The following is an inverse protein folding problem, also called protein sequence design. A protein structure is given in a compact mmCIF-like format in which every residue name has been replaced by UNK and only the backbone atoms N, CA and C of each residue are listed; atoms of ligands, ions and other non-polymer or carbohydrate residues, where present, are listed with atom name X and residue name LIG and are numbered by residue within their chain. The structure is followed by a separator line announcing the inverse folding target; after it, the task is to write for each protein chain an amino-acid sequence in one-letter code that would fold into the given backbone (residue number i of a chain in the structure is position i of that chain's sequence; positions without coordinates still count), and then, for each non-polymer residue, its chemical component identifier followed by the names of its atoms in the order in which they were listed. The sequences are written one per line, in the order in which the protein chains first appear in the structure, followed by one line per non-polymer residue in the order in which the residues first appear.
data_IF_296420182420
#
_entry.id   IF_296420182420
#
_cell.length_a   1.000
_cell.length_b   1.000
_cell.length_c   1.000
_cell.angle_alpha   90.00
_cell.angle_beta   90.00
_cell.angle_gamma   90.00
#
_symmetry.space_group_name_H-M   'P 1'
#
loop_
_entity.id
_entity.type
_entity.pdbx_description
1 polymer ?
#
# COMPACT_ATOMS: atom_id res chain seq x y z
N UNK A 1 -5.84 -27.39 16.90
CA UNK A 1 -4.32 -27.36 16.72
C UNK A 1 -4.50 -27.35 15.23
N UNK A 2 -4.36 -26.94 14.29
CA UNK A 2 -4.08 -26.27 12.89
C UNK A 2 -3.08 -27.16 12.81
N UNK A 3 -2.76 -27.99 11.88
CA UNK A 3 -1.98 -28.37 10.95
C UNK A 3 -1.56 -27.92 9.39
N UNK A 4 -0.90 -27.61 9.55
CA UNK A 4 -0.65 -26.93 8.35
C UNK A 4 0.58 -27.59 7.66
N UNK A 5 0.09 -28.24 6.51
CA UNK A 5 0.96 -29.15 5.67
C UNK A 5 1.66 -28.64 4.24
N UNK A 6 2.88 -28.31 4.74
CA UNK A 6 3.63 -27.66 3.57
C UNK A 6 4.41 -29.06 2.84
N UNK A 7 4.14 -28.61 1.41
CA UNK A 7 4.62 -29.96 0.68
C UNK A 7 5.69 -29.29 0.01
N UNK A 8 6.93 -30.10 0.22
CA UNK A 8 8.28 -29.50 -0.31
C UNK A 8 8.52 -30.68 -1.72
N UNK A 9 8.81 -29.82 -2.86
CA UNK A 9 9.38 -30.26 -3.92
C UNK A 9 9.84 -29.18 -4.27
N UNK A 10 11.32 -29.93 -4.59
CA UNK A 10 12.32 -28.78 -5.31
C UNK A 10 13.93 -29.28 -4.98
N UNK A 11 14.31 -29.58 -6.29
CA UNK A 11 16.09 -29.73 -6.56
C UNK A 11 16.71 -29.32 -5.64
N UNK A 12 18.10 -29.66 -5.33
CA UNK A 12 18.84 -29.27 -4.46
C UNK A 12 19.59 -27.87 -5.07
N UNK A 13 19.61 -26.85 -6.08
CA UNK A 13 20.19 -26.07 -6.24
C UNK A 13 19.29 -24.27 -6.25
N UNK A 14 18.23 -24.69 -5.82
CA UNK A 14 17.62 -23.50 -4.77
C UNK A 14 16.16 -24.07 -4.69
N UNK A 15 16.66 -24.03 -2.90
CA UNK A 15 15.23 -24.52 -1.92
C UNK A 15 14.22 -23.16 -1.94
N UNK A 16 13.82 -23.08 -2.91
CA UNK A 16 12.07 -21.77 -2.42
C UNK A 16 11.36 -22.31 -1.85
N UNK A 17 11.16 -21.74 -0.67
CA UNK A 17 10.18 -21.42 0.53
C UNK A 17 9.47 -20.74 -0.03
N UNK A 18 7.74 -21.43 -0.35
CA UNK A 18 6.88 -20.07 -0.26
C UNK A 18 6.21 -20.61 0.44
N UNK A 19 5.69 -19.46 1.53
CA UNK A 19 4.76 -19.61 2.43
C UNK A 19 3.28 -18.66 1.98
N UNK A 20 2.00 -18.85 2.37
CA UNK A 20 1.02 -18.19 2.13
C UNK A 20 0.17 -17.96 3.51
N UNK A 21 0.08 -17.47 4.17
CA UNK A 21 -0.55 -16.69 4.99
C UNK A 21 -1.97 -15.15 4.70
N UNK A 22 -3.23 -15.54 4.66
CA UNK A 22 -4.07 -14.00 4.77
C UNK A 22 -3.61 -13.65 3.69
N UNK A 23 -3.25 -13.98 2.43
CA UNK A 23 -2.84 -12.98 0.87
C UNK A 23 -1.52 -12.47 0.79
N UNK A 24 -0.57 -13.16 1.96
CA UNK A 24 0.94 -12.64 1.80
C UNK A 24 1.61 -13.70 1.28
N UNK A 25 1.94 -13.63 0.68
CA UNK A 25 2.96 -14.57 -0.33
C UNK A 25 4.85 -14.61 0.25
N UNK A 26 5.07 -15.07 1.15
CA UNK A 26 6.37 -15.03 1.15
C UNK A 26 7.53 -16.05 0.82
N UNK A 27 8.65 -15.92 -0.13
CA UNK A 27 9.55 -16.20 -1.00
C UNK A 27 10.90 -15.82 -0.60
N UNK A 28 11.49 -17.57 -0.29
CA UNK A 28 12.77 -17.29 0.36
C UNK A 28 14.41 -17.48 -0.79
N UNK A 29 14.71 -16.61 -0.91
CA UNK A 29 16.05 -17.11 -2.03
C UNK A 29 17.24 -16.79 -1.41
N UNK A 30 17.78 -17.73 -1.52
CA UNK A 30 19.58 -17.35 -1.33
C UNK A 30 19.98 -17.00 -2.26
N UNK A 31 20.25 -15.88 -1.99
CA UNK A 31 21.26 -14.97 -3.05
C UNK A 31 22.36 -14.51 -2.67
N UNK A 32 23.59 -13.62 -3.09
CA UNK A 32 24.32 -13.01 -3.04
C UNK A 32 24.23 -11.74 -3.40
N UNK A 33 24.71 -11.04 -2.34
CA UNK A 33 24.67 -9.47 -2.66
C UNK A 33 26.32 -9.24 -3.07
N UNK A 34 26.29 -8.54 -4.48
CA UNK A 34 28.02 -8.31 -4.97
C UNK A 34 28.46 -7.68 -4.12
N UNK A 35 29.59 -7.88 -3.96
CA UNK A 35 30.70 -7.48 -2.76
C UNK A 35 30.49 -7.30 -1.42
N UNK A 36 29.67 -8.62 -0.93
CA UNK A 36 29.38 -8.88 0.63
C UNK A 36 29.84 -10.25 0.48
N UNK A 37 31.40 -10.70 1.06
CA UNK A 37 31.74 -11.92 1.47
C UNK A 37 31.06 -12.87 2.36
N UNK A 38 29.87 -12.49 3.48
CA UNK A 38 29.07 -12.87 3.86
C UNK A 38 27.60 -12.97 2.73
N UNK A 39 27.20 -14.83 3.74
CA UNK A 39 26.22 -14.97 2.76
C UNK A 39 24.72 -14.18 2.98
N UNK A 40 23.72 -13.87 2.32
CA UNK A 40 22.22 -13.03 1.99
C UNK A 40 21.55 -14.61 2.97
N UNK A 41 21.32 -14.10 4.58
CA UNK A 41 20.49 -15.31 4.64
C UNK A 41 19.32 -14.92 4.39
N UNK A 42 18.63 -13.76 4.49
CA UNK A 42 16.82 -13.53 4.03
C UNK A 42 17.04 -12.40 2.96
N UNK A 43 16.02 -13.05 1.83
CA UNK A 43 15.25 -11.77 1.29
C UNK A 43 13.94 -11.73 1.30
N UNK A 44 13.39 -10.54 1.63
CA UNK A 44 12.17 -10.76 1.55
C UNK A 44 11.13 -9.68 0.48
N UNK A 45 10.29 -10.31 -0.09
CA UNK A 45 9.61 -9.77 -1.14
C UNK A 45 8.46 -9.53 -0.88
N UNK A 46 7.30 -8.46 -0.51
CA UNK A 46 6.44 -8.17 -0.25
C UNK A 46 5.50 -7.47 -1.42
N UNK A 47 4.26 -7.93 -2.23
CA UNK A 47 3.73 -7.74 -2.97
C UNK A 47 2.33 -6.98 -2.35
N UNK A 48 2.02 -5.58 -1.77
CA UNK A 48 1.00 -5.51 -1.61
C UNK A 48 0.00 -4.59 -3.18
N UNK A 49 -1.25 -5.35 -3.18
CA UNK A 49 -1.79 -4.82 -4.36
C UNK A 49 -2.58 -3.42 -3.09
N UNK A 50 -2.44 -2.21 -3.73
CA UNK A 50 -3.02 -0.98 -2.91
C UNK A 50 -3.47 0.20 -4.73
N UNK A 51 -4.12 0.90 -4.30
CA UNK A 51 -5.30 1.53 -4.81
C UNK A 51 -4.05 3.07 -4.42
N UNK A 52 -4.19 4.04 -5.38
CA UNK A 52 -3.80 5.75 -4.95
C UNK A 52 -4.64 5.81 -3.95
N UNK A 53 -5.56 5.70 -3.48
CA UNK A 53 -6.24 5.76 -2.28
C UNK A 53 -5.53 5.34 -0.86
N UNK A 54 -5.20 4.53 -0.98
CA UNK A 54 -4.89 3.57 0.22
C UNK A 54 -3.44 4.33 0.52
N UNK A 55 -2.43 4.78 -0.65
CA UNK A 55 -0.74 5.50 -0.55
C UNK A 55 -1.65 6.54 -0.12
N UNK A 56 -2.59 7.68 -0.47
CA UNK A 56 -2.91 8.72 0.55
C UNK A 56 -3.08 8.18 1.42
N UNK A 57 -4.32 7.81 2.00
CA UNK A 57 -4.88 7.32 3.25
C UNK A 57 -3.19 7.11 4.40
N UNK A 58 -2.25 6.25 3.92
CA UNK A 58 -1.24 6.08 5.07
C UNK A 58 -0.70 6.77 4.57
N UNK A 59 -0.37 7.52 3.80
CA UNK A 59 0.83 8.91 4.31
C UNK A 59 -0.27 9.99 4.84
N UNK A 60 -1.46 10.36 5.03
CA UNK A 60 -1.63 11.08 5.84
C UNK A 60 -1.60 10.86 7.28
N UNK A 61 -1.61 9.24 7.63
CA UNK A 61 -1.58 9.05 9.13
C UNK A 61 -0.23 9.72 9.34
N UNK A 62 0.70 9.55 8.96
CA UNK A 62 2.26 10.01 9.11
C UNK A 62 2.31 11.60 9.29
N UNK A 63 1.38 12.48 8.49
CA UNK A 63 1.75 13.70 8.09
C UNK A 63 0.50 14.69 9.21
N UNK A 64 -0.41 13.93 9.63
CA UNK A 64 -1.71 14.48 10.44
C UNK A 64 -1.04 15.01 11.49
N UNK A 65 -0.30 15.18 12.13
CA UNK A 65 0.61 16.32 13.53
C UNK A 65 1.54 17.28 12.96
N UNK A 66 2.12 17.00 11.27
CA UNK A 66 3.46 18.07 10.80
C UNK A 66 2.61 18.81 11.14
N UNK A 67 3.81 20.65 10.87
CA UNK A 67 3.47 22.00 10.75
C UNK A 67 3.37 21.95 9.15
N UNK A 68 2.86 23.17 8.88
CA UNK A 68 2.32 23.21 7.52
C UNK A 68 3.73 23.24 6.55
N UNK A 69 4.86 23.85 6.88
CA UNK A 69 5.98 24.01 6.00
C UNK A 69 6.40 22.69 6.09
N UNK A 70 6.75 21.78 7.23
CA UNK A 70 7.04 20.15 7.48
C UNK A 70 6.22 19.35 5.86
N UNK A 71 5.19 19.79 6.49
CA UNK A 71 4.16 19.02 5.58
C UNK A 71 4.24 19.39 3.87
N UNK A 72 4.48 20.69 3.71
CA UNK A 72 4.63 20.90 2.00
C UNK A 72 5.79 20.54 1.59
N UNK A 73 6.97 21.18 2.38
CA UNK A 73 8.32 20.51 2.22
C UNK A 73 8.71 18.78 1.64
N UNK A 74 8.11 17.82 2.33
CA UNK A 74 7.48 16.80 2.38
C UNK A 74 7.29 16.31 0.96
N UNK A 75 5.71 16.90 0.57
CA UNK A 75 4.86 17.12 -0.49
C UNK A 75 5.92 17.50 -1.80
N UNK A 76 6.41 18.20 -1.89
CA UNK A 76 7.81 19.05 -3.04
C UNK A 76 8.43 17.71 -3.44
N UNK A 77 9.14 16.82 -2.33
CA UNK A 77 10.03 15.90 -3.31
C UNK A 77 10.03 14.51 -3.62
N UNK A 78 9.83 14.30 -4.67
CA UNK A 78 9.28 12.96 -5.68
C UNK A 78 9.76 11.97 -4.50
N UNK A 79 11.30 11.91 -4.36
CA UNK A 79 12.21 10.96 -3.61
C UNK A 79 11.47 10.60 -2.13
N UNK A 80 11.61 11.93 -1.53
CA UNK A 80 11.58 11.87 0.30
C UNK A 80 9.65 11.01 0.31
N UNK A 81 8.85 11.41 -0.84
CA UNK A 81 7.23 11.17 -0.69
C UNK A 81 7.79 9.29 -1.13
N UNK A 82 8.19 9.10 -2.11
CA UNK A 82 8.53 7.80 -2.18
C UNK A 82 9.21 6.43 -1.36
N UNK A 83 9.75 7.02 -1.10
CA UNK A 83 10.95 6.57 0.06
C UNK A 83 9.45 6.29 1.71
N UNK A 84 8.95 7.14 1.73
CA UNK A 84 8.31 7.56 2.88
C UNK A 84 6.93 6.32 2.48
N UNK A 85 6.54 6.61 1.15
CA UNK A 85 5.37 5.39 0.41
C UNK A 85 5.99 4.14 1.05
N UNK A 86 7.16 3.87 0.99
CA UNK A 86 8.02 2.22 0.69
C UNK A 86 8.08 1.87 2.26
N UNK A 87 8.05 3.13 3.27
CA UNK A 87 8.63 2.33 4.41
C UNK A 87 7.16 1.91 5.29
N UNK A 88 6.36 2.81 5.02
CA UNK A 88 4.94 2.70 5.78
C UNK A 88 4.34 1.45 5.13
N UNK A 89 4.55 1.23 3.80
CA UNK A 89 3.80 -0.11 3.61
C UNK A 89 4.65 -1.57 4.55
N UNK A 90 5.76 -1.29 3.90
CA UNK A 90 6.59 -2.35 4.84
C UNK A 90 6.43 -2.43 6.43
N UNK A 91 6.71 -1.32 6.98
CA UNK A 91 6.59 -1.02 8.53
C UNK A 91 5.05 -1.79 9.12
N UNK A 92 3.84 -0.98 8.45
CA UNK A 92 2.73 -1.14 9.41
C UNK A 92 1.94 -2.75 8.41
N UNK A 93 1.65 -3.12 6.84
CA UNK A 93 1.49 -4.21 6.16
C UNK A 93 0.31 -3.75 5.75
N UNK A 94 -0.93 -4.81 5.59
CA UNK A 94 -2.17 -4.78 4.86
C UNK A 94 -3.08 -3.89 6.06
N UNK A 95 -2.55 -4.70 8.02
CA UNK A 95 -3.70 -3.96 8.73
C UNK A 95 -3.74 -2.54 9.06
N UNK A 96 -2.32 -1.82 8.42
CA UNK A 96 -2.62 -0.26 9.00
C UNK A 96 -2.62 0.30 8.09
N UNK A 97 -2.93 -0.19 6.32
CA UNK A 97 -3.56 0.36 5.14
C UNK A 97 -5.39 -0.05 5.97
N UNK A 98 -5.76 -0.98 6.38
CA UNK A 98 -7.19 -0.71 6.50
C UNK A 98 -7.43 0.38 7.17
N UNK A 99 -6.76 0.58 8.62
CA UNK A 99 -7.13 1.45 9.84
C UNK A 99 -6.80 2.82 9.35
N UNK A 100 -5.87 3.26 8.21
CA UNK A 100 -5.55 4.10 7.97
C UNK A 100 -7.13 4.46 6.78
N UNK A 101 -7.55 3.59 6.12
CA UNK A 101 -8.98 4.12 5.13
C UNK A 101 -9.86 4.30 6.30
N UNK A 102 -10.28 3.59 7.08
CA UNK A 102 -11.33 3.75 8.11
C UNK A 102 -10.90 5.78 8.87
N UNK A 103 -9.83 5.47 9.26
CA UNK A 103 -9.36 7.00 9.71
C UNK A 103 -9.84 7.89 8.94
N UNK A 104 -9.37 8.14 7.65
CA UNK A 104 -9.33 9.01 6.51
C UNK A 104 -10.92 9.46 5.85
N UNK A 105 -11.87 7.95 5.90
CA UNK A 105 -13.24 8.15 6.18
C UNK A 105 -13.72 9.08 7.34
N UNK A 106 -13.40 9.22 8.59
CA UNK A 106 -13.95 10.26 9.18
C UNK A 106 -13.56 11.08 9.52
N UNK A 107 -12.51 12.25 8.68
CA UNK A 107 -12.38 13.38 8.19
C UNK A 107 -13.63 13.90 7.26
N UNK A 108 -13.75 15.19 8.66
CA UNK A 108 -15.04 15.84 7.77
C UNK A 108 -14.89 17.11 6.87
N UNK A 109 -15.22 17.20 5.73
CA UNK A 109 -15.27 18.05 4.83
C UNK A 109 -15.31 19.52 5.32
N UNK A 110 -14.26 20.23 4.44
CA UNK A 110 -14.09 21.46 5.23
C UNK A 110 -12.99 21.79 6.26
N UNK A 111 -12.54 20.99 6.71
CA UNK A 111 -11.65 21.00 7.77
C UNK A 111 -10.21 21.35 7.27
N UNK A 112 -8.99 21.40 7.93
CA UNK A 112 -8.19 21.66 7.86
C UNK A 112 -7.13 19.88 7.41
N UNK A 113 -7.49 19.36 7.92
CA UNK A 113 -7.01 17.76 7.90
C UNK A 113 -7.62 17.17 6.53
N UNK A 114 -9.15 17.69 5.90
CA UNK A 114 -9.45 17.17 4.46
C UNK A 114 -9.03 17.68 3.52
N UNK A 115 -8.25 19.18 3.57
CA UNK A 115 -7.76 19.81 2.64
C UNK A 115 -6.29 19.37 2.19
N UNK A 116 -5.84 18.77 3.63
CA UNK A 116 -4.28 17.69 3.78
C UNK A 116 -4.55 16.95 2.87
N UNK A 117 -5.57 15.94 3.44
CA UNK A 117 -5.64 14.23 2.53
C UNK A 117 -6.03 14.80 0.98
N UNK A 118 -6.78 16.08 0.92
CA UNK A 118 -6.97 16.11 -0.50
C UNK A 118 -5.56 16.45 -1.23
N UNK A 119 -4.67 17.17 -0.34
CA UNK A 119 -3.44 17.46 -1.21
C UNK A 119 -2.34 16.48 -1.61
N UNK A 120 -2.40 15.96 -0.51
CA UNK A 120 -1.94 13.89 -0.99
C UNK A 120 -2.45 13.16 -1.84
N UNK A 121 -3.78 13.20 -1.64
CA UNK A 121 -4.05 12.64 -2.72
C UNK A 121 -3.92 13.15 -4.32
N UNK A 122 -3.95 14.69 -4.54
CA UNK A 122 -3.37 15.20 -5.80
C UNK A 122 -1.99 14.39 -5.83
N UNK A 123 -1.27 14.73 -5.03
CA UNK A 123 0.39 14.79 -5.41
C UNK A 123 0.53 12.97 -5.68
N UNK A 124 -0.21 11.67 -4.82
CA UNK A 124 -0.63 10.76 -5.28
C UNK A 124 -0.66 10.37 -6.73
N UNK A 125 -1.97 10.88 -7.44
CA UNK A 125 -1.99 10.90 -8.43
C UNK A 125 -1.62 11.48 -9.60
N UNK A 126 -0.22 12.51 -9.10
CA UNK A 126 0.95 13.03 -10.14
C UNK A 126 1.64 11.93 -10.25
N UNK A 127 2.00 11.43 -8.94
CA UNK A 127 3.09 10.60 -8.72
C UNK A 127 2.92 8.76 -9.20
N UNK A 128 1.76 8.71 -9.58
CA UNK A 128 1.56 6.95 -9.37
C UNK A 128 0.31 6.97 -10.66
N UNK A 129 -0.06 7.84 -11.33
CA UNK A 129 -0.91 8.11 -12.25
C UNK A 129 -2.13 8.18 -11.33
N UNK A 130 -3.66 8.84 -12.33
CA UNK A 130 -4.91 8.87 -11.91
C UNK A 130 -5.61 7.66 -12.10
N UNK A 131 -6.35 6.87 -11.30
CA UNK A 131 -7.26 5.79 -11.70
C UNK A 131 -8.25 5.99 -12.90
N UNK A 132 -7.95 5.00 -13.94
CA UNK A 132 -8.47 4.56 -14.81
C UNK A 132 -10.25 5.59 -14.74
N UNK A 133 -10.32 6.21 -15.81
CA UNK A 133 -11.90 6.80 -15.79
C UNK A 133 -12.52 5.66 -15.85
N UNK A 134 -13.57 5.27 -15.23
CA UNK A 134 -14.18 4.60 -14.83
C UNK A 134 -14.70 4.13 -16.25
N UNK A 135 -15.28 2.77 -17.16
CA UNK A 135 -15.35 2.63 -18.40
C UNK A 135 -16.59 2.77 -18.01
N UNK A 136 -17.31 3.25 -19.43
CA UNK A 136 -19.02 3.19 -19.79
C UNK A 136 -19.65 2.13 -19.14
N UNK A 137 -19.22 0.89 -19.05
CA UNK A 137 -20.06 -0.48 -18.36
C UNK A 137 -19.86 -0.32 -17.12
N UNK A 138 -18.95 0.17 -16.39
CA UNK A 138 -19.00 0.09 -14.82
C UNK A 138 -20.16 1.81 -14.21
N UNK A 139 -20.06 2.84 -14.97
CA UNK A 139 -21.11 3.66 -14.95
C UNK A 139 -22.25 3.26 -14.75
N UNK A 140 -23.09 2.08 -15.62
CA UNK A 140 -24.13 1.52 -16.44
C UNK A 140 -24.36 0.60 -15.02
N UNK A 141 -23.38 -0.09 -14.57
CA UNK A 141 -23.62 -0.83 -12.90
C UNK A 141 -24.00 -0.31 -12.03
N UNK A 142 -22.93 0.75 -11.37
CA UNK A 142 -23.27 1.80 -10.42
C UNK A 142 -24.50 2.42 -10.44
N UNK A 143 -25.30 3.19 -11.47
CA UNK A 143 -26.10 3.61 -11.37
C UNK A 143 -27.40 2.80 -11.50
N UNK A 144 -27.71 1.45 -11.72
CA UNK A 144 -27.97 0.62 -11.33
C UNK A 144 -28.60 0.11 -9.67
N UNK A 145 -27.42 -0.28 -9.33
CA UNK A 145 -27.46 -0.75 -7.99
C UNK A 145 -27.92 0.65 -6.87
N UNK A 146 -27.68 2.03 -7.37
CA UNK A 146 -28.79 2.80 -6.48
C UNK A 146 -29.78 2.93 -6.73
N UNK A 147 -30.10 2.62 -7.82
CA UNK A 147 -31.45 2.43 -8.33
C UNK A 147 -32.62 2.01 -7.73
N UNK A 148 -31.57 0.85 -7.40
CA UNK A 148 -32.50 -1.02 -6.69
C UNK A 148 -32.39 -0.45 -4.76
N UNK A 149 -31.72 0.16 -4.33
CA UNK A 149 -31.59 0.45 -3.21
C UNK A 149 -32.34 1.39 -2.45
N UNK A 150 -33.00 2.08 -3.63
CA UNK A 150 -33.54 3.31 -3.22
C UNK A 150 -35.73 3.34 -4.00
N UNK A 151 -36.05 1.98 -3.51
CA UNK A 151 -37.35 1.03 -3.83
C UNK A 151 -37.30 -0.04 -2.77
#
# INVERSE_FOLDING_TARGET
MHRTDATFTGDKATARGIASAAGHCDAFIASHRQDNPTPVLVELTMTVPMSAEDIANIVYTLVWDCDDTDFADFLSSDEEFRAMVGELVFGHGALGIEEAQVSAAAIKRGTRAYRRLQQIRQRVHELYGQPPAATPRQRTARRRELATTAG
#
